data_IF_521463867427
#
_entry.id   IF_521463867427
#
_cell.length_a   1.000
_cell.length_b   1.000
_cell.length_c   1.000
_cell.angle_alpha   90.00
_cell.angle_beta   90.00
_cell.angle_gamma   90.00
#
_symmetry.space_group_name_H-M   'P 1'
#
loop_
_entity.id
_entity.type
_entity.pdbx_description
1 polymer ?
#
# COMPACT_ATOMS: atom_id res chain seq x y z
N UNK A 1 -0.02 13.03 9.39
CA UNK A 1 -0.56 11.96 8.53
C UNK A 1 0.34 11.37 7.93
N UNK A 2 0.29 9.86 8.21
CA UNK A 2 1.14 9.25 8.62
C UNK A 2 2.49 8.84 7.22
N UNK A 3 1.38 8.98 5.81
CA UNK A 3 2.07 9.36 4.47
C UNK A 3 2.05 10.31 3.54
N UNK A 4 2.94 11.02 3.39
CA UNK A 4 2.78 12.03 1.85
C UNK A 4 3.33 11.72 0.32
N UNK A 5 2.31 12.19 -0.88
CA UNK A 5 3.07 12.04 -1.91
C UNK A 5 3.61 13.16 -2.30
N UNK A 6 5.07 13.15 -2.61
CA UNK A 6 5.86 14.07 -2.88
C UNK A 6 6.44 14.41 -4.66
N UNK A 7 6.78 15.17 -4.71
CA UNK A 7 7.62 15.10 -5.82
C UNK A 7 9.02 16.04 -5.54
N UNK A 8 10.17 15.16 -5.91
CA UNK A 8 11.45 15.85 -5.85
C UNK A 8 11.68 15.71 -7.44
N UNK A 9 12.60 17.02 -7.77
CA UNK A 9 13.35 17.35 -9.24
C UNK A 9 15.00 16.88 -8.85
N UNK A 10 15.35 16.11 -10.03
CA UNK A 10 16.25 16.09 -10.13
C UNK A 10 17.20 17.08 -10.66
N UNK A 11 18.26 17.06 -10.16
CA UNK A 11 19.17 18.23 -11.15
C UNK A 11 19.31 18.16 -12.55
N UNK A 12 19.03 16.67 -13.27
CA UNK A 12 18.69 16.35 -15.06
C UNK A 12 17.25 17.48 -15.18
N UNK A 13 16.35 17.93 -14.51
CA UNK A 13 14.99 18.31 -14.12
C UNK A 13 14.06 17.60 -14.51
N UNK A 14 14.61 16.16 -13.92
CA UNK A 14 13.69 14.69 -14.12
C UNK A 14 12.57 14.96 -13.00
N UNK A 15 11.93 14.84 -12.86
CA UNK A 15 10.56 15.20 -11.68
C UNK A 15 10.28 13.18 -11.32
N UNK A 16 10.45 13.33 -9.79
CA UNK A 16 10.50 11.67 -9.21
C UNK A 16 9.02 11.84 -8.33
N UNK A 17 8.35 11.21 -8.71
CA UNK A 17 6.90 11.15 -7.53
C UNK A 17 7.31 10.04 -6.60
N UNK A 18 7.09 10.11 -5.75
CA UNK A 18 7.08 9.11 -4.42
C UNK A 18 6.40 9.72 -3.22
N UNK A 19 6.70 8.28 -2.27
CA UNK A 19 5.85 8.25 -1.37
C UNK A 19 6.19 8.28 -0.01
N UNK A 20 6.40 9.30 0.61
CA UNK A 20 6.90 9.12 2.08
C UNK A 20 6.30 9.20 3.17
N UNK A 21 6.79 8.07 3.86
CA UNK A 21 6.40 7.41 5.46
C UNK A 21 6.62 8.46 6.16
N UNK A 22 6.32 9.30 6.94
CA UNK A 22 6.42 10.10 8.09
C UNK A 22 6.89 9.95 9.17
N UNK A 23 6.33 8.14 9.49
CA UNK A 23 7.18 7.99 10.68
C UNK A 23 9.18 8.05 10.79
N UNK A 24 9.24 7.23 9.32
CA UNK A 24 10.62 7.36 9.49
C UNK A 24 11.09 8.49 8.47
N UNK A 25 10.28 9.56 7.94
CA UNK A 25 10.73 10.38 7.02
C UNK A 25 11.55 10.40 5.55
N UNK A 26 11.27 8.98 5.34
CA UNK A 26 11.82 8.45 4.01
C UNK A 26 11.00 8.01 3.47
N UNK A 27 11.30 7.53 1.95
CA UNK A 27 10.17 7.01 0.97
C UNK A 27 10.08 5.98 1.17
N UNK A 28 9.05 5.65 1.11
CA UNK A 28 8.13 4.48 1.69
C UNK A 28 8.80 3.11 0.55
N UNK A 29 9.51 2.06 1.21
CA UNK A 29 10.21 0.99 0.32
C UNK A 29 10.06 0.90 -0.83
N UNK A 30 8.59 0.00 -0.53
CA UNK A 30 8.33 -0.68 -1.46
C UNK A 30 7.41 0.09 -2.75
N UNK A 31 6.97 1.10 -2.18
CA UNK A 31 5.89 2.09 -3.28
C UNK A 31 7.33 2.48 -4.36
N UNK A 32 8.18 2.73 -3.48
CA UNK A 32 9.97 3.18 -4.13
C UNK A 32 9.96 2.15 -5.84
N UNK A 33 10.32 0.94 -4.96
CA UNK A 33 10.55 -0.19 -5.97
C UNK A 33 9.42 -0.32 -7.16
N UNK A 34 8.20 -0.38 -6.07
CA UNK A 34 7.45 -0.82 -7.47
C UNK A 34 6.64 0.59 -8.45
N UNK A 35 6.84 2.15 -7.89
CA UNK A 35 7.05 3.10 -8.79
C UNK A 35 8.13 2.72 -10.02
N UNK A 36 9.52 2.57 -9.65
CA UNK A 36 10.64 2.35 -10.59
C UNK A 36 10.43 1.41 -11.13
N UNK A 37 10.17 0.06 -11.11
CA UNK A 37 10.01 -0.75 -11.29
C UNK A 37 8.63 -1.14 -12.70
N UNK A 38 7.60 -0.64 -12.36
CA UNK A 38 6.25 -0.47 -12.88
C UNK A 38 5.88 0.17 -13.32
N UNK A 39 5.69 1.75 -12.85
CA UNK A 39 5.57 3.19 -13.09
C UNK A 39 6.43 3.33 -14.31
N UNK A 40 7.37 3.94 -13.67
CA UNK A 40 8.38 4.32 -14.03
C UNK A 40 8.73 3.58 -15.52
N UNK A 41 9.37 2.76 -15.48
CA UNK A 41 9.69 1.61 -16.28
C UNK A 41 8.45 0.89 -17.50
N UNK A 42 7.37 1.99 -17.11
CA UNK A 42 6.40 2.52 -18.26
C UNK A 42 6.64 2.99 -18.83
N UNK A 43 7.48 4.40 -18.58
CA UNK A 43 7.45 5.39 -18.78
C UNK A 43 5.42 6.36 -18.88
N UNK A 44 5.41 6.32 -17.78
CA UNK A 44 4.28 6.92 -16.92
C UNK A 44 4.41 8.57 -17.39
N UNK A 45 3.64 9.12 -16.94
CA UNK A 45 4.10 10.87 -16.76
C UNK A 45 3.77 10.80 -15.45
N UNK A 46 4.36 11.72 -14.67
CA UNK A 46 4.07 11.85 -13.74
C UNK A 46 2.93 12.07 -12.94
N UNK A 47 1.82 12.81 -13.29
CA UNK A 47 0.67 13.35 -12.86
C UNK A 47 0.13 11.65 -13.14
N UNK A 48 0.03 10.86 -13.70
CA UNK A 48 -0.07 9.27 -13.56
C UNK A 48 0.18 8.71 -12.53
N UNK A 49 1.92 8.76 -12.21
CA UNK A 49 1.85 8.13 -11.09
C UNK A 49 1.71 8.63 -9.96
N UNK A 50 1.53 10.39 -9.59
CA UNK A 50 1.22 10.67 -8.20
C UNK A 50 -0.88 9.77 -8.10
N UNK A 51 -1.29 9.83 -9.19
CA UNK A 51 -2.52 9.29 -9.02
C UNK A 51 -2.48 8.03 -8.58
N UNK A 52 -1.45 7.24 -9.25
CA UNK A 52 -1.05 5.50 -8.59
C UNK A 52 -0.82 5.69 -7.11
N UNK A 53 0.26 6.59 -6.64
CA UNK A 53 1.00 6.95 -5.24
C UNK A 53 -0.22 7.44 -4.37
N UNK A 54 -1.20 8.09 -5.06
CA UNK A 54 -2.50 8.60 -4.00
C UNK A 54 -3.28 6.98 -3.67
N UNK A 55 -3.36 6.38 -4.96
CA UNK A 55 -4.49 4.97 -4.96
C UNK A 55 -3.66 4.16 -3.50
N UNK A 56 -2.22 3.61 -3.96
CA UNK A 56 -1.68 2.87 -2.76
C UNK A 56 -1.52 3.35 -1.21
N UNK A 57 -1.29 5.09 -1.54
CA UNK A 57 -1.58 5.87 -0.23
C UNK A 57 -2.58 5.38 0.75
N UNK A 58 -3.80 5.19 -0.35
CA UNK A 58 -5.42 5.29 0.66
C UNK A 58 -5.25 3.22 0.85
N UNK A 59 -4.50 2.35 0.07
CA UNK A 59 -4.57 1.43 0.44
C UNK A 59 -3.42 1.17 1.92
N UNK A 60 -2.95 1.85 2.06
CA UNK A 60 -1.75 1.71 3.24
C UNK A 60 -2.32 2.27 4.33
N UNK A 61 -3.43 3.29 4.31
CA UNK A 61 -4.03 3.81 5.28
C UNK A 61 -5.05 2.72 5.95
N UNK A 62 -5.50 1.82 4.84
CA UNK A 62 -6.67 0.60 5.11
C UNK A 62 -5.98 0.60 5.92
N UNK A 63 -4.56 -0.40 5.67
CA UNK A 63 -3.85 -1.28 6.30
C UNK A 63 -3.56 -0.89 7.33
N UNK A 64 -3.25 0.81 7.88
CA UNK A 64 -2.77 0.84 9.29
C UNK A 64 -4.31 0.95 9.93
N UNK A 65 -5.65 1.59 9.88
CA UNK A 65 -6.99 1.81 9.98
C UNK A 65 -7.09 0.21 11.04
N UNK A 66 -6.43 -0.87 10.22
CA UNK A 66 -6.78 -2.08 10.28
C UNK A 66 -5.94 -3.37 11.17
N UNK A 67 -4.89 -2.56 11.54
CA UNK A 67 -3.63 -2.40 11.98
C UNK A 67 -3.32 -4.31 11.54
N UNK A 68 -3.05 -4.37 9.86
CA UNK A 68 -3.03 -5.31 9.04
C UNK A 68 -1.16 -5.36 8.66
N UNK A 69 -0.23 -5.70 9.44
CA UNK A 69 0.78 -5.74 8.60
C UNK A 69 1.20 -6.72 7.59
N UNK A 70 1.28 -5.90 6.22
CA UNK A 70 1.50 -6.81 4.52
C UNK A 70 2.54 -7.54 4.90
N UNK A 71 3.83 -7.16 5.53
CA UNK A 71 4.86 -8.16 5.40
C UNK A 71 4.51 -9.87 5.81
N UNK A 72 3.79 -9.28 7.06
CA UNK A 72 3.38 -11.08 8.00
C UNK A 72 2.64 -11.30 7.39
N UNK A 73 1.35 -10.46 6.95
CA UNK A 73 0.38 -11.48 6.23
C UNK A 73 1.19 -11.86 4.83
N UNK A 74 2.11 -11.16 4.32
CA UNK A 74 2.19 -11.89 2.50
C UNK A 74 3.48 -12.94 2.79
N UNK A 75 4.07 -12.97 3.75
CA UNK A 75 5.01 -14.53 4.60
C UNK A 75 4.24 -15.12 4.65
N UNK A 76 3.07 -15.27 5.59
CA UNK A 76 2.04 -16.24 5.63
C UNK A 76 1.47 -16.78 4.69
N UNK A 77 1.47 -16.05 3.17
CA UNK A 77 0.67 -16.53 1.84
C UNK A 77 -0.83 -16.14 2.18
N UNK A 78 -1.46 -14.96 3.41
CA UNK A 78 -2.80 -14.78 3.17
C UNK A 78 -3.16 -13.50 2.63
N UNK A 79 -3.93 -13.88 1.47
CA UNK A 79 -4.74 -12.62 1.06
C UNK A 79 -5.62 -11.60 2.13
N UNK A 80 -6.08 -10.21 1.31
CA UNK A 80 -7.33 -9.86 1.85
C UNK A 80 -8.40 -10.55 2.36
N UNK A 81 -9.34 -10.54 3.16
CA UNK A 81 -10.90 -11.22 3.38
C UNK A 81 -11.69 -10.69 2.76
N UNK A 82 -13.04 -11.63 2.11
CA UNK A 82 -13.75 -10.67 1.79
C UNK A 82 -14.63 -9.34 2.26
N UNK A 83 -14.45 -9.38 3.30
CA UNK A 83 -15.03 -8.20 3.96
C UNK A 83 -14.25 -6.99 4.59
N UNK A 84 -12.81 -7.24 4.42
CA UNK A 84 -11.66 -6.41 4.40
C UNK A 84 -11.71 -6.04 2.87
N UNK A 85 -11.86 -6.52 1.64
CA UNK A 85 -12.04 -6.05 0.39
C UNK A 85 -13.21 -5.37 0.06
N UNK A 86 -14.35 -5.16 0.60
CA UNK A 86 -15.54 -4.63 0.96
C UNK A 86 -15.25 -3.48 1.19
N UNK A 87 -14.47 -3.30 2.70
CA UNK A 87 -13.78 -2.23 3.03
C UNK A 87 -13.84 -1.03 2.42
N UNK A 88 -12.44 -2.00 1.97
CA UNK A 88 -11.34 -1.56 1.44
C UNK A 88 -11.90 -0.74 0.05
N UNK A 89 -13.16 -1.36 -0.71
CA UNK A 89 -14.07 -0.69 -1.68
C UNK A 89 -14.51 0.81 -1.23
N UNK A 90 -15.67 0.39 -0.06
CA UNK A 90 -16.37 1.72 0.79
C UNK A 90 -15.37 2.66 0.73
N UNK A 91 -14.16 2.52 1.07
CA UNK A 91 -12.85 3.32 1.84
C UNK A 91 -12.03 4.33 0.13
N UNK A 92 -12.29 3.10 -0.73
CA UNK A 92 -11.67 3.59 -2.43
C UNK A 92 -12.77 4.92 -2.72
N UNK A 93 -14.13 4.72 -2.33
CA UNK A 93 -15.25 6.24 -2.76
C UNK A 93 -15.77 7.22 -2.20
N UNK A 94 -14.65 7.49 -0.93
CA UNK A 94 -14.34 8.52 -0.15
C UNK A 94 -13.10 9.21 -1.01
N UNK A 95 -12.98 10.83 -0.51
CA UNK A 95 -12.22 11.73 -0.49
C UNK A 95 -11.22 11.65 0.18
N UNK A 96 -9.84 11.97 -0.91
CA UNK A 96 -8.77 11.60 0.21
C UNK A 96 -8.60 12.01 1.59
N UNK A 97 -9.16 13.52 1.52
CA UNK A 97 -9.19 14.37 2.20
C UNK A 97 -10.24 13.78 3.77
N UNK A 98 -10.72 13.48 3.20
CA UNK A 98 -11.86 12.70 4.42
C UNK A 98 -11.37 11.56 5.26
N UNK A 99 -10.31 11.10 4.44
CA UNK A 99 -9.71 9.35 4.94
C UNK A 99 -8.44 9.52 6.05
N UNK A 100 -7.70 11.07 5.14
CA UNK A 100 -6.76 11.31 5.93
C UNK A 100 -7.04 12.20 7.47
N UNK A 101 -7.99 12.87 7.30
CA UNK A 101 -8.83 13.03 8.23
C UNK A 101 -9.48 12.11 9.82
N UNK A 102 -10.24 11.28 8.94
CA UNK A 102 -10.69 9.99 10.06
C UNK A 102 -9.56 8.84 10.56
N UNK A 103 -8.29 9.14 9.86
CA UNK A 103 -7.13 8.91 10.24
C UNK A 103 -6.62 9.15 11.54
N UNK A 104 -6.23 10.59 11.29
CA UNK A 104 -5.98 11.37 13.06
C UNK A 104 -7.30 11.80 14.08
N UNK A 105 -8.61 11.50 13.67
CA UNK A 105 -9.25 11.18 14.65
C UNK A 105 -8.77 9.34 15.93
N UNK A 106 -8.36 8.75 14.64
CA UNK A 106 -8.02 7.31 15.16
C UNK A 106 -6.98 7.60 15.91
N UNK A 107 -6.24 8.12 15.42
CA UNK A 107 -4.82 8.43 16.67
C UNK A 107 -4.99 9.43 17.83
N UNK A 108 -5.73 10.18 17.58
CA UNK A 108 -6.01 11.23 19.22
C UNK A 108 -6.92 10.15 19.76
N UNK A 109 -7.74 9.23 19.82
CA UNK A 109 -8.53 8.88 20.91
C UNK A 109 -7.80 7.04 20.95
N UNK A 110 -7.03 7.24 21.28
CA UNK A 110 -6.06 5.78 21.48
C UNK A 110 -5.12 5.53 23.35
N UNK A 111 -6.17 5.56 24.09
CA UNK A 111 -6.07 5.49 25.03
C UNK A 111 -7.33 4.14 25.42
N UNK A 112 -6.80 2.76 25.66
CA UNK A 112 -7.88 2.06 26.35
C UNK A 112 -8.52 0.79 24.84
N UNK A 113 -7.86 -0.52 25.17
CA UNK A 113 -8.79 -1.31 24.52
C UNK A 113 -9.50 -1.40 24.00
N UNK A 114 -8.83 -2.89 22.61
CA UNK A 114 -9.69 -3.47 22.35
C UNK A 114 -10.92 -3.83 21.04
N UNK A 115 -10.39 -4.54 20.35
CA UNK A 115 -11.90 -4.14 19.04
C UNK A 115 -12.51 -3.66 18.42
N UNK A 116 -11.71 -2.74 18.22
CA UNK A 116 -12.74 -1.21 17.32
C UNK A 116 -12.77 -1.67 15.57
N UNK A 117 -13.36 -3.16 15.93
CA UNK A 117 -13.03 -3.97 13.89
C UNK A 117 -14.15 -3.09 13.47
N UNK A 118 -15.58 -2.19 14.17
CA UNK A 118 -16.83 -2.13 13.23
C UNK A 118 -16.96 -0.65 12.95
N UNK A 119 -16.50 0.34 13.49
CA UNK A 119 -17.24 1.52 13.01
C UNK A 119 -15.98 2.61 12.55
N UNK A 120 -15.17 2.03 11.98
CA UNK A 120 -14.09 3.22 11.82
C UNK A 120 -14.07 3.41 10.29
N UNK A 121 -15.43 3.02 9.45
CA UNK A 121 -15.53 3.30 8.23
C UNK A 121 -17.24 4.11 8.44
N UNK A 122 -17.54 5.11 8.06
CA UNK A 122 -18.85 5.76 8.35
C UNK A 122 -20.11 4.99 7.28
N UNK A 123 -20.90 4.45 7.65
CA UNK A 123 -22.13 4.98 6.67
C UNK A 123 -22.10 5.83 5.44
N UNK A 124 -22.33 6.19 4.72
CA UNK A 124 -22.32 7.18 3.46
C UNK A 124 -23.24 8.31 3.60
N UNK A 125 -22.34 9.38 4.83
CA UNK A 125 -23.08 10.83 5.43
C UNK A 125 -22.29 11.49 4.40
N UNK A 126 -23.39 11.92 3.17
CA UNK A 126 -23.43 13.00 2.29
C UNK A 126 -22.01 13.88 2.15
N UNK A 127 -20.70 13.43 2.18
CA UNK A 127 -20.04 13.76 1.78
C UNK A 127 -19.96 12.96 -0.30
N UNK A 128 -19.85 14.29 -0.84
CA UNK A 128 -19.79 13.94 -2.14
C UNK A 128 -18.83 12.63 -2.24
N UNK A 129 -19.11 11.35 -2.68
CA UNK A 129 -18.02 10.18 -2.92
C UNK A 129 -17.51 10.76 -4.48
N UNK A 130 -16.26 10.49 -4.29
CA UNK A 130 -15.71 10.27 -6.13
C UNK A 130 -16.28 9.77 -6.81
N UNK A 131 -16.06 10.37 -8.48
CA UNK A 131 -16.66 9.98 -9.52
C UNK A 131 -15.95 8.59 -9.83
N UNK A 132 -16.83 7.77 -10.28
CA UNK A 132 -16.66 6.28 -10.63
C UNK A 132 -15.69 5.91 -11.20
N UNK A 133 -14.77 6.91 -11.76
CA UNK A 133 -13.37 6.74 -12.69
C UNK A 133 -12.11 6.46 -11.89
N UNK A 134 -12.05 7.74 -10.78
CA UNK A 134 -11.41 7.69 -9.74
C UNK A 134 -11.32 6.50 -8.50
N UNK A 135 -12.20 6.01 -8.48
CA UNK A 135 -12.91 4.64 -7.40
C UNK A 135 -12.06 3.56 -8.71
N UNK A 136 -12.71 3.46 -9.96
CA UNK A 136 -11.84 2.22 -10.99
C UNK A 136 -10.47 2.44 -11.10
N UNK A 137 -9.93 3.85 -10.64
CA UNK A 137 -8.61 4.18 -10.83
C UNK A 137 -7.99 3.77 -10.16
N UNK A 138 -8.45 3.73 -8.81
CA UNK A 138 -7.89 3.47 -7.35
C UNK A 138 -7.67 2.28 -7.15
N UNK A 139 -8.55 1.32 -7.60
CA UNK A 139 -8.69 -0.27 -7.33
C UNK A 139 -7.97 -0.85 -8.56
N UNK A 140 -7.57 -0.32 -9.45
CA UNK A 140 -6.51 -1.00 -10.56
C UNK A 140 -5.24 -0.64 -10.57
N UNK A 141 -4.92 0.53 -9.83
CA UNK A 141 -4.00 0.55 -9.05
C UNK A 141 -3.20 -0.01 -8.13
N UNK A 142 -4.24 -0.43 -6.93
CA UNK A 142 -3.87 -1.03 -5.55
C UNK A 142 -3.65 -2.32 -5.88
N UNK A 143 -4.97 -3.20 -7.20
CA UNK A 143 -4.76 -4.54 -7.37
C UNK A 143 -3.08 -4.97 -7.69
N UNK A 144 -2.56 -4.05 -8.56
CA UNK A 144 -1.30 -4.02 -9.75
C UNK A 144 -0.27 -3.79 -8.88
N UNK A 145 -0.24 -3.23 -7.80
CA UNK A 145 0.34 -2.95 -6.47
C UNK A 145 0.56 -4.49 -5.41
N UNK A 146 -0.47 -5.00 -5.38
CA UNK A 146 -0.62 -5.83 -4.76
C UNK A 146 -0.34 -6.80 -5.48
N UNK A 147 -0.68 -7.17 -6.39
CA UNK A 147 0.59 -8.31 -7.57
C UNK A 147 1.63 -8.45 -7.53
N UNK A 148 2.19 -7.10 -7.76
CA UNK A 148 3.79 -7.02 -7.52
C UNK A 148 3.99 -7.71 -6.89
N UNK A 149 3.62 -6.97 -5.48
CA UNK A 149 4.13 -7.53 -4.23
C UNK A 149 4.01 -8.96 -3.75
N UNK A 150 2.82 -9.88 -4.20
CA UNK A 150 3.04 -10.95 -4.33
C UNK A 150 3.78 -11.63 -5.21
N UNK A 151 3.95 -10.98 -6.16
CA UNK A 151 5.09 -11.78 -7.28
C UNK A 151 6.99 -11.54 -6.68
N UNK A 152 7.03 -10.21 -6.08
CA UNK A 152 8.06 -9.64 -5.51
C UNK A 152 8.61 -10.80 -4.48
N UNK A 153 7.52 -11.81 -3.71
CA UNK A 153 7.69 -12.08 -2.41
C UNK A 153 7.66 -13.80 -3.05
N UNK A 154 7.02 -13.87 -3.99
CA UNK A 154 7.30 -15.34 -4.14
C UNK A 154 8.84 -15.63 -4.78
N UNK A 155 9.05 -14.42 -5.24
CA UNK A 155 10.64 -14.37 -5.90
C UNK A 155 11.66 -14.77 -4.89
N UNK A 156 11.49 -14.15 -3.61
CA UNK A 156 11.64 -14.01 -2.36
C UNK A 156 12.01 -15.74 -1.60
N UNK A 157 10.67 -16.09 -1.41
CA UNK A 157 10.83 -17.30 -1.33
C UNK A 157 11.17 -18.86 -2.34
N UNK A 158 11.29 -18.41 -3.78
CA UNK A 158 11.81 -19.49 -4.23
C UNK A 158 13.51 -19.55 -3.90
N UNK A 159 14.00 -18.35 -3.83
CA UNK A 159 15.77 -18.33 -4.05
C UNK A 159 15.71 -18.88 -2.14
N UNK A 160 15.17 -18.60 -1.12
CA UNK A 160 15.38 -19.20 0.12
C UNK A 160 15.07 -20.47 -0.05
N UNK A 161 14.31 -21.48 -0.64
CA UNK A 161 14.25 -22.62 -0.62
C UNK A 161 15.07 -23.21 -1.58
N UNK A 162 15.86 -22.40 -2.73
CA UNK A 162 16.91 -23.35 -3.45
C UNK A 162 18.21 -23.12 -2.31
N UNK A 163 18.11 -21.66 -2.13
CA UNK A 163 19.37 -21.82 -0.84
C UNK A 163 19.62 -22.56 0.40
N UNK A 164 18.56 -23.25 0.96
CA UNK A 164 18.31 -24.56 1.84
C UNK A 164 18.74 -25.51 1.13
N UNK A 165 18.33 -26.03 -0.01
CA UNK A 165 18.52 -27.42 -0.42
C UNK A 165 20.04 -27.35 -0.59
N UNK A 166 20.67 -26.40 -1.59
CA UNK A 166 22.39 -26.48 -1.93
C UNK A 166 23.15 -26.86 -0.51
N UNK A 167 22.68 -26.05 0.52
CA UNK A 167 23.45 -26.07 1.72
C UNK A 167 23.34 -27.43 2.40
N UNK A 168 22.15 -28.04 2.43
CA UNK A 168 21.79 -29.45 2.87
C UNK A 168 22.36 -30.55 1.81
N UNK A 169 22.67 -30.16 0.76
CA UNK A 169 23.56 -31.45 -0.43
C UNK A 169 24.77 -31.21 0.00
N UNK A 170 25.00 -29.98 0.19
CA UNK A 170 26.84 -29.48 0.62
C UNK A 170 26.88 -30.51 2.00
N UNK A 171 26.07 -30.83 2.89
CA UNK A 171 26.47 -30.92 4.28
C UNK A 171 25.86 -32.98 4.42
N UNK A 172 25.69 -33.65 3.03
CA UNK A 172 25.49 -35.04 3.10
C UNK A 172 26.89 -35.85 2.60
N UNK A 173 27.98 -34.61 1.90
CA UNK A 173 29.17 -35.00 1.14
C UNK A 173 30.17 -34.86 1.71
N UNK A 174 30.51 -35.13 3.24
CA UNK A 174 31.64 -34.83 3.54
C UNK A 174 31.79 -36.55 4.79
#
# INVERSE_FOLDING_TARGET
MPYSVETSVFSTGERFVHLIDSDTQLPHFETTVFNMKMLRGRRLASATIEQALRAIKIFLLFCDMRDISLSIRMQQGFSLSTDEVDDLLRLCRLPLAAIETMVQVSNVGSDSCSSKRLKLFPGPKSEAEVGSDWISNRIIYIRDYLSWLTDAQRSRFSLDHAHYLSLTEQRHTV
#
